data_IF_859171077092
#
_entry.id   IF_859171077092
#
_cell.length_a   1.000
_cell.length_b   1.000
_cell.length_c   1.000
_cell.angle_alpha   90.00
_cell.angle_beta   90.00
_cell.angle_gamma   90.00
#
_symmetry.space_group_name_H-M   'P 1'
#
loop_
_entity.id
_entity.type
_entity.pdbx_description
1 polymer ?
#
# COMPACT_ATOMS: atom_id res chain seq x y z
N UNK A 1 29.94 19.77 -16.74
CA UNK A 1 29.80 18.61 -17.05
C UNK A 1 29.01 17.94 -18.41
N UNK A 2 27.57 18.79 -18.24
CA UNK A 2 26.88 18.30 -19.55
C UNK A 2 27.36 18.57 -21.03
N UNK A 3 28.32 19.41 -21.19
CA UNK A 3 28.99 19.89 -22.29
C UNK A 3 30.08 18.81 -22.49
N UNK A 4 30.73 18.66 -21.12
CA UNK A 4 32.07 17.65 -21.59
C UNK A 4 31.44 15.82 -21.58
N UNK A 5 30.59 15.79 -21.32
CA UNK A 5 29.60 14.35 -21.66
C UNK A 5 28.58 14.26 -23.04
N UNK A 6 28.67 15.59 -23.66
CA UNK A 6 27.36 16.14 -24.75
C UNK A 6 25.97 15.85 -24.81
N UNK A 7 25.84 15.93 -23.02
CA UNK A 7 24.38 15.57 -22.80
C UNK A 7 23.62 17.17 -22.90
N UNK A 8 22.08 17.19 -22.62
CA UNK A 8 21.45 18.56 -22.55
C UNK A 8 21.38 18.73 -21.19
N UNK A 9 21.06 19.81 -20.81
CA UNK A 9 20.71 20.42 -19.61
C UNK A 9 19.51 20.44 -19.17
N UNK A 10 19.15 19.76 -17.94
CA UNK A 10 18.08 19.19 -17.35
C UNK A 10 17.96 19.80 -16.23
N UNK A 11 16.55 20.28 -15.71
CA UNK A 11 16.04 20.95 -14.47
C UNK A 11 15.15 20.14 -13.47
N UNK A 12 15.41 20.19 -12.58
CA UNK A 12 13.72 19.31 -11.40
C UNK A 12 14.30 17.72 -11.23
N UNK A 13 13.38 16.90 -11.01
CA UNK A 13 13.94 15.78 -11.38
C UNK A 13 14.62 14.54 -12.62
N UNK A 14 14.26 15.13 -13.76
CA UNK A 14 15.13 14.86 -14.51
C UNK A 14 16.46 15.15 -14.59
N UNK A 15 16.91 15.91 -13.90
CA UNK A 15 18.81 16.35 -13.73
C UNK A 15 19.04 15.92 -12.58
N UNK A 16 18.30 14.87 -11.62
CA UNK A 16 18.84 14.16 -10.22
C UNK A 16 19.43 13.04 -11.02
N UNK A 17 18.54 12.57 -11.65
CA UNK A 17 18.22 11.76 -12.86
C UNK A 17 19.63 11.49 -13.49
N UNK A 18 19.78 12.50 -14.22
CA UNK A 18 21.19 12.63 -15.31
C UNK A 18 22.50 12.63 -14.37
N UNK A 19 21.90 13.03 -13.06
CA UNK A 19 23.43 12.78 -12.43
C UNK A 19 23.69 11.50 -11.79
N UNK A 20 22.97 10.93 -11.79
CA UNK A 20 22.83 9.32 -11.19
C UNK A 20 23.66 8.92 -12.30
N UNK A 21 23.04 9.20 -13.62
CA UNK A 21 23.60 8.55 -14.91
C UNK A 21 24.99 8.96 -14.96
N UNK A 22 25.33 10.03 -14.39
CA UNK A 22 26.83 9.64 -14.31
C UNK A 22 27.81 8.88 -14.36
N UNK A 23 27.05 8.80 -13.43
CA UNK A 23 27.89 7.28 -12.43
C UNK A 23 28.44 5.98 -13.56
N UNK A 24 27.77 5.91 -14.74
CA UNK A 24 28.49 5.12 -16.25
C UNK A 24 29.36 5.82 -16.72
N UNK A 25 30.01 6.48 -16.85
CA UNK A 25 31.33 7.52 -17.00
C UNK A 25 32.17 7.82 -15.90
N UNK A 26 32.28 7.56 -14.76
CA UNK A 26 33.19 8.08 -13.83
C UNK A 26 33.04 7.97 -12.25
N UNK A 27 33.53 7.76 -11.52
CA UNK A 27 33.37 7.84 -10.07
C UNK A 27 33.46 9.22 -9.65
N UNK A 28 32.77 9.70 -8.65
CA UNK A 28 32.88 11.25 -8.35
C UNK A 28 32.74 11.46 -7.14
N UNK A 29 33.05 12.07 -6.31
CA UNK A 29 32.42 12.82 -5.16
C UNK A 29 31.90 14.13 -5.37
N UNK A 30 30.72 14.02 -4.87
CA UNK A 30 29.79 15.33 -4.85
C UNK A 30 30.03 16.46 -3.86
N UNK A 31 31.03 17.54 -4.02
CA UNK A 31 30.87 18.68 -2.47
C UNK A 31 29.86 19.58 -2.71
N UNK A 32 29.06 19.63 -2.36
CA UNK A 32 27.60 20.98 -2.68
C UNK A 32 27.68 20.97 -4.12
N UNK A 33 27.69 21.67 -4.78
CA UNK A 33 27.44 22.16 -6.32
C UNK A 33 29.41 21.53 -7.11
N UNK A 34 30.08 21.13 -6.35
CA UNK A 34 31.47 20.74 -7.15
C UNK A 34 31.28 18.81 -7.16
N UNK A 35 31.99 19.19 -8.38
CA UNK A 35 31.98 17.32 -8.55
C UNK A 35 33.95 17.29 -8.65
N UNK A 36 34.56 16.42 -7.29
CA UNK A 36 35.69 15.26 -7.61
C UNK A 36 35.72 14.84 -8.22
N UNK A 37 35.88 14.52 -9.47
CA UNK A 37 36.20 13.01 -10.49
C UNK A 37 37.12 12.28 -9.80
N UNK A 38 37.16 11.14 -9.22
CA UNK A 38 37.98 9.98 -8.76
C UNK A 38 38.51 9.27 -9.41
N UNK A 39 37.34 8.69 -10.72
CA UNK A 39 38.10 7.65 -11.20
C UNK A 39 37.22 7.82 -12.65
N UNK A 40 38.06 7.93 -14.08
CA UNK A 40 37.21 7.85 -15.53
C UNK A 40 37.52 6.35 -16.02
N UNK A 41 36.21 5.74 -16.08
CA UNK A 41 36.01 4.58 -16.52
C UNK A 41 36.59 4.35 -18.82
N UNK A 42 37.47 3.68 -18.79
CA UNK A 42 37.70 3.58 -20.31
C UNK A 42 36.54 3.37 -21.30
N UNK A 43 35.28 2.81 -20.85
CA UNK A 43 34.27 2.16 -21.32
C UNK A 43 33.15 2.48 -21.04
N UNK A 44 32.18 3.25 -20.46
CA UNK A 44 30.76 3.43 -19.90
C UNK A 44 30.09 2.08 -19.65
N UNK A 45 30.24 2.25 -18.13
CA UNK A 45 29.73 0.86 -17.29
C UNK A 45 27.95 0.93 -18.15
N UNK A 46 27.40 -0.47 -18.41
CA UNK A 46 25.88 -0.18 -18.91
C UNK A 46 24.66 0.66 -18.15
N UNK A 47 23.62 1.07 -19.19
CA UNK A 47 22.92 1.87 -18.66
C UNK A 47 22.36 0.79 -17.41
N UNK A 48 22.44 0.91 -15.97
CA UNK A 48 21.26 0.40 -15.04
C UNK A 48 19.70 1.03 -15.47
N UNK A 49 19.04 0.78 -16.43
CA UNK A 49 17.35 1.09 -16.62
C UNK A 49 16.83 0.35 -16.34
N UNK A 50 16.39 0.87 -15.33
CA UNK A 50 15.36 -0.76 -14.04
C UNK A 50 14.18 -0.75 -15.18
N UNK A 51 13.82 0.02 -16.51
CA UNK A 51 13.22 -0.31 -17.04
C UNK A 51 13.14 -1.52 -17.88
N UNK A 52 14.64 -1.51 -18.20
CA UNK A 52 14.99 -2.90 -18.99
C UNK A 52 14.90 -4.38 -18.86
N UNK A 53 14.94 -3.95 -16.86
CA UNK A 53 13.93 -5.43 -16.33
C UNK A 53 12.58 -5.20 -16.38
N UNK A 54 11.62 -4.53 -17.25
CA UNK A 54 10.51 -4.72 -17.04
C UNK A 54 9.66 -3.33 -16.49
N UNK A 55 9.37 -2.33 -16.99
CA UNK A 55 8.32 -1.62 -16.29
C UNK A 55 6.74 -2.49 -16.43
N UNK A 56 7.32 -3.58 -16.73
CA UNK A 56 5.62 -4.33 -16.53
C UNK A 56 5.77 -4.99 -14.78
N UNK A 57 5.50 -4.51 -14.37
CA UNK A 57 5.02 -4.97 -12.52
C UNK A 57 4.93 -6.40 -12.77
N UNK A 58 5.61 -6.95 -11.53
CA UNK A 58 5.83 -8.68 -11.90
C UNK A 58 4.42 -9.24 -11.80
N UNK A 59 3.31 -8.35 -11.20
CA UNK A 59 2.32 -8.27 -10.75
C UNK A 59 1.49 -8.57 -11.81
N UNK A 60 1.36 -7.58 -12.93
CA UNK A 60 -0.07 -6.99 -13.45
C UNK A 60 -0.31 -8.47 -14.15
N UNK A 61 0.57 -9.24 -14.88
CA UNK A 61 0.51 -10.38 -16.16
C UNK A 61 -0.39 -11.38 -15.11
N UNK A 62 0.78 -11.97 -14.20
CA UNK A 62 0.02 -13.51 -13.10
C UNK A 62 -1.37 -12.64 -13.03
N UNK A 63 -1.22 -11.44 -12.02
CA UNK A 63 -2.68 -10.89 -11.68
C UNK A 63 -3.97 -10.85 -12.24
N UNK A 64 -3.68 -10.73 -13.63
CA UNK A 64 -4.73 -10.36 -14.31
C UNK A 64 -5.28 -12.01 -14.54
N UNK A 65 -4.33 -12.50 -14.74
CA UNK A 65 -4.29 -13.96 -15.21
C UNK A 65 -4.74 -15.28 -14.35
N UNK A 66 -4.93 -14.78 -13.27
CA UNK A 66 -5.35 -15.40 -12.11
C UNK A 66 -6.65 -14.89 -11.75
N UNK A 67 -7.00 -13.35 -11.88
CA UNK A 67 -8.35 -13.18 -11.25
C UNK A 67 -9.16 -13.71 -12.77
N UNK A 68 -9.10 -13.61 -14.16
CA UNK A 68 -9.62 -13.86 -15.24
C UNK A 68 -9.82 -15.44 -15.28
N UNK A 69 -8.88 -16.32 -14.79
CA UNK A 69 -9.66 -17.66 -14.45
C UNK A 69 -10.65 -17.64 -13.32
N UNK A 70 -10.82 -16.77 -12.25
CA UNK A 70 -12.11 -17.17 -12.23
C UNK A 70 -13.15 -16.73 -12.56
N UNK A 71 -13.15 -15.75 -13.18
CA UNK A 71 -14.14 -15.34 -14.46
C UNK A 71 -15.20 -16.36 -15.00
N UNK A 72 -14.23 -17.51 -15.66
CA UNK A 72 -15.59 -18.51 -16.25
C UNK A 72 -16.30 -19.22 -15.60
N UNK A 73 -16.00 -19.55 -14.07
CA UNK A 73 -16.94 -20.06 -13.02
C UNK A 73 -17.95 -19.35 -12.63
N UNK A 74 -17.73 -18.19 -12.56
CA UNK A 74 -18.59 -17.08 -11.68
C UNK A 74 -19.61 -17.11 -13.44
N UNK A 75 -19.04 -17.04 -14.22
CA UNK A 75 -19.92 -16.75 -15.87
C UNK A 75 -20.61 -17.86 -15.50
N UNK A 76 -20.50 -18.81 -15.69
CA UNK A 76 -21.32 -20.06 -15.42
C UNK A 76 -22.78 -19.79 -14.63
N UNK A 77 -22.74 -19.45 -13.37
CA UNK A 77 -23.34 -19.04 -12.28
C UNK A 77 -24.33 -17.61 -12.87
N UNK A 78 -23.56 -17.00 -13.52
CA UNK A 78 -24.30 -15.43 -13.80
C UNK A 78 -25.15 -15.79 -15.17
N UNK A 79 -24.63 -16.39 -15.73
CA UNK A 79 -25.70 -16.98 -17.35
C UNK A 79 -26.73 -17.56 -16.87
N UNK A 80 -26.48 -18.56 -16.16
CA UNK A 80 -27.96 -19.00 -15.20
C UNK A 80 -29.08 -18.20 -14.63
N UNK A 81 -28.48 -16.97 -14.28
CA UNK A 81 -29.05 -15.51 -13.84
C UNK A 81 -29.38 -14.21 -14.43
N UNK A 82 -28.96 -14.51 -15.71
CA UNK A 82 -29.20 -13.97 -16.71
C UNK A 82 -28.64 -12.49 -16.70
N UNK A 83 -26.83 -12.59 -15.64
CA UNK A 83 -26.25 -11.32 -15.76
C UNK A 83 -24.97 -11.45 -16.26
N UNK A 84 -24.14 -10.40 -16.52
CA UNK A 84 -23.04 -9.93 -16.89
C UNK A 84 -22.12 -9.55 -16.03
N UNK A 85 -22.14 -9.55 -15.11
CA UNK A 85 -20.86 -9.25 -13.89
C UNK A 85 -21.11 -10.19 -12.77
N UNK A 86 -19.73 -10.11 -12.13
CA UNK A 86 -19.75 -10.60 -10.61
C UNK A 86 -19.11 -9.99 -9.58
N UNK A 87 -19.14 -10.04 -8.52
CA UNK A 87 -19.10 -9.12 -7.21
C UNK A 87 -18.05 -10.01 -6.21
N UNK A 88 -16.60 -9.28 -5.94
CA UNK A 88 -15.87 -9.61 -5.50
C UNK A 88 -15.37 -9.02 -4.71
N UNK A 89 -15.61 -9.30 -2.81
CA UNK A 89 -14.84 -8.23 -1.94
C UNK A 89 -13.41 -8.22 -2.15
N UNK A 90 -13.09 -7.47 -1.67
CA UNK A 90 -11.16 -7.01 -1.30
C UNK A 90 -10.59 -8.06 -1.04
N UNK A 91 -11.07 -8.74 -0.12
CA UNK A 91 -10.71 -10.38 0.88
C UNK A 91 -10.53 -10.99 -0.35
N UNK A 92 -11.60 -11.39 -1.41
CA UNK A 92 -11.53 -12.13 -1.71
C UNK A 92 -10.40 -12.27 -3.19
N UNK A 93 -10.77 -10.75 -3.78
CA UNK A 93 -9.92 -11.05 -4.73
C UNK A 93 -7.83 -11.23 -4.10
N UNK A 94 -7.87 -10.63 -3.12
CA UNK A 94 -6.62 -10.47 -2.46
C UNK A 94 -6.27 -12.34 -2.15
N UNK A 95 -7.15 -13.54 -1.94
CA UNK A 95 -7.07 -14.85 -1.80
C UNK A 95 -6.58 -15.30 -3.32
N UNK A 96 -7.58 -14.82 -4.78
CA UNK A 96 -7.74 -15.13 -5.41
C UNK A 96 -6.46 -14.90 -6.32
N UNK A 97 -6.50 -13.96 -5.85
CA UNK A 97 -4.40 -13.48 -6.84
C UNK A 97 -3.38 -13.39 -6.06
N UNK A 98 -3.45 -14.38 -5.38
CA UNK A 98 -1.73 -14.89 -3.97
C UNK A 98 -1.62 -13.66 -3.37
N UNK A 99 -2.09 -12.73 -3.13
CA UNK A 99 -1.89 -11.56 -2.35
C UNK A 99 -1.63 -12.23 -0.69
N UNK A 100 -2.40 -12.53 0.15
CA UNK A 100 -2.27 -12.39 1.30
C UNK A 100 -3.10 -14.46 1.43
N UNK A 101 -3.04 -14.55 2.81
CA UNK A 101 -3.73 -16.28 3.30
C UNK A 101 -5.26 -15.68 3.89
N UNK A 102 -5.37 -17.16 4.32
CA UNK A 102 -6.58 -16.83 4.88
C UNK A 102 -6.52 -16.19 6.40
N UNK A 103 -5.54 -16.54 7.20
CA UNK A 103 -5.13 -15.98 8.14
C UNK A 103 -4.89 -14.48 8.65
N UNK A 104 -4.49 -13.72 7.35
CA UNK A 104 -4.79 -12.04 7.01
C UNK A 104 -5.82 -11.94 6.61
N UNK A 105 -7.37 -12.20 6.17
CA UNK A 105 -8.63 -11.94 6.07
C UNK A 105 -9.35 -12.06 7.47
N UNK A 106 -9.04 -13.53 8.26
CA UNK A 106 -9.66 -13.82 9.38
C UNK A 106 -9.93 -12.85 10.36
N UNK A 107 -8.09 -11.73 10.58
CA UNK A 107 -7.81 -11.19 11.82
C UNK A 107 -8.02 -12.06 12.88
N UNK A 108 -7.94 -13.15 12.92
CA UNK A 108 -8.53 -13.93 14.28
C UNK A 108 -7.60 -13.43 15.41
N UNK A 109 -8.26 -12.41 16.31
CA UNK A 109 -8.19 -12.00 17.40
C UNK A 109 -7.60 -12.51 18.59
N UNK A 110 -7.89 -14.50 18.94
CA UNK A 110 -7.59 -15.09 19.64
C UNK A 110 -5.87 -15.54 19.17
N UNK A 111 -5.86 -15.72 18.02
CA UNK A 111 -4.33 -15.80 17.57
C UNK A 111 -3.66 -15.16 17.69
N UNK A 112 -3.55 -13.15 17.95
CA UNK A 112 -3.08 -12.02 17.82
C UNK A 112 -3.43 -12.11 19.30
N UNK A 113 -4.01 -12.34 19.89
CA UNK A 113 -4.02 -12.18 21.60
C UNK A 113 -2.66 -13.44 22.05
N UNK A 114 -2.77 -14.41 21.52
CA UNK A 114 -1.59 -15.39 22.16
C UNK A 114 -0.22 -14.92 21.67
N UNK A 115 0.16 -14.31 20.39
CA UNK A 115 1.32 -13.42 19.90
C UNK A 115 1.48 -12.13 21.02
N UNK A 116 1.09 -11.64 21.09
CA UNK A 116 0.80 -10.66 22.30
C UNK A 116 1.37 -11.42 23.43
N UNK A 117 0.48 -11.94 24.37
CA UNK A 117 0.83 -12.41 25.62
C UNK A 117 2.29 -12.83 25.70
N UNK A 118 3.17 -13.43 24.23
CA UNK A 118 4.22 -14.20 24.42
C UNK A 118 5.29 -12.61 24.37
N UNK A 119 4.82 -11.72 23.95
CA UNK A 119 5.56 -10.48 23.46
C UNK A 119 6.40 -9.91 22.52
N UNK A 120 5.66 -11.48 21.28
CA UNK A 120 6.55 -11.58 20.35
C UNK A 120 6.27 -10.25 19.12
N UNK A 121 5.49 -10.15 19.17
CA UNK A 121 4.83 -9.15 18.26
C UNK A 121 3.71 -7.87 19.17
N UNK A 122 3.75 -6.71 18.92
CA UNK A 122 3.24 -5.41 19.59
C UNK A 122 2.28 -4.89 18.48
N UNK A 123 0.59 -4.27 18.99
CA UNK A 123 -0.28 -4.14 18.37
C UNK A 123 0.20 -2.56 17.31
N UNK A 124 1.93 -1.89 17.53
CA UNK A 124 2.66 -1.19 16.79
C UNK A 124 2.75 -1.91 15.50
N UNK A 125 3.27 -3.31 15.79
CA UNK A 125 3.83 -3.97 14.69
C UNK A 125 2.71 -4.39 13.95
N UNK A 126 1.36 -5.14 14.41
CA UNK A 126 0.43 -6.01 13.58
C UNK A 126 -0.60 -4.25 12.58
N UNK A 127 -0.58 -3.09 13.27
CA UNK A 127 -1.24 -2.16 12.82
C UNK A 127 0.10 -1.48 11.52
N UNK A 128 0.98 -1.58 11.85
CA UNK A 128 1.81 -1.10 11.03
C UNK A 128 2.26 -1.95 9.50
N UNK A 129 2.19 -3.55 9.42
CA UNK A 129 2.31 -4.32 8.58
C UNK A 129 1.14 -4.58 7.90
N UNK A 130 -0.17 -4.64 8.68
CA UNK A 130 -1.47 -4.08 8.01
C UNK A 130 -1.39 -3.12 6.60
N UNK A 131 -0.97 -1.35 7.65
CA UNK A 131 -1.26 -0.60 6.65
C UNK A 131 0.27 -0.89 5.48
N UNK A 132 1.08 -1.64 5.41
CA UNK A 132 2.15 -1.44 3.87
C UNK A 132 1.57 -2.64 3.54
N UNK A 133 1.00 -3.67 4.24
CA UNK A 133 0.09 -4.87 3.26
C UNK A 133 -0.88 -4.44 2.46
N UNK A 134 -1.60 -3.33 3.32
CA UNK A 134 -3.12 -2.96 2.38
C UNK A 134 -2.32 -2.42 1.14
N UNK A 135 -1.89 -1.44 1.14
CA UNK A 135 -1.09 0.02 0.67
C UNK A 135 -0.95 -1.07 -0.80
N UNK A 136 -0.16 -1.75 -0.09
CA UNK A 136 0.69 -2.41 -1.64
C UNK A 136 -0.02 -3.62 -2.02
N UNK A 137 -1.08 -4.04 -1.87
CA UNK A 137 -1.91 -5.26 -2.02
C UNK A 137 -3.29 -3.60 -3.00
N UNK A 138 -3.02 -2.92 -2.22
CA UNK A 138 -4.25 -1.96 -2.99
C UNK A 138 -3.73 -1.28 -4.83
N UNK A 139 -2.35 -1.15 -4.22
CA UNK A 139 -1.62 -0.71 -5.56
C UNK A 139 -1.66 -2.15 -6.69
N UNK A 140 -1.24 -3.17 -6.14
CA UNK A 140 -1.62 -4.38 -7.19
C UNK A 140 -2.93 -4.34 -7.87
N UNK A 141 -3.74 -4.58 -7.34
CA UNK A 141 -5.55 -4.56 -7.65
C UNK A 141 -5.87 -3.57 -8.25
N UNK A 142 -5.61 -2.52 -8.14
CA UNK A 142 -6.10 -1.13 -8.76
C UNK A 142 -4.75 -1.31 -10.20
N UNK A 143 -3.58 -2.03 -10.20
CA UNK A 143 -2.78 -1.95 -11.20
C UNK A 143 -3.69 -3.10 -12.19
N UNK A 144 -4.15 -4.08 -11.91
CA UNK A 144 -4.76 -4.96 -11.79
C UNK A 144 -5.92 -4.86 -12.80
N UNK A 145 -6.82 -4.58 -12.19
CA UNK A 145 -7.96 -3.91 -12.87
C UNK A 145 -7.99 -3.07 -13.89
N UNK A 146 -6.99 -1.82 -13.85
CA UNK A 146 -6.70 -1.19 -15.15
C UNK A 146 -5.90 -1.56 -15.99
N UNK A 147 -5.42 -3.03 -16.17
CA UNK A 147 -5.04 -3.72 -16.88
C UNK A 147 -6.01 -4.45 -17.80
N UNK A 148 -6.74 -5.10 -16.91
CA UNK A 148 -7.96 -5.68 -17.33
C UNK A 148 -9.48 -5.07 -18.32
N UNK A 149 -9.52 -3.88 -17.66
CA UNK A 149 -10.32 -3.11 -18.61
C UNK A 149 -9.49 -2.05 -19.82
N UNK A 150 -7.90 -1.78 -19.64
CA UNK A 150 -7.64 -1.10 -20.56
C UNK A 150 -7.28 -2.08 -22.12
N UNK A 151 -7.30 -3.72 -21.80
CA UNK A 151 -7.31 -4.11 -22.61
C UNK A 151 -8.26 -5.29 -22.93
N UNK A 152 -9.37 -4.53 -22.35
CA UNK A 152 -10.98 -5.07 -23.35
C UNK A 152 -11.29 -6.57 -22.67
N UNK A 153 -10.46 -7.03 -21.79
CA UNK A 153 -10.56 -7.99 -20.74
C UNK A 153 -11.68 -8.14 -19.84
N UNK A 154 -12.09 -7.12 -19.37
CA UNK A 154 -13.16 -6.57 -18.51
C UNK A 154 -14.03 -5.33 -18.80
N UNK A 155 -15.28 -5.31 -19.57
CA UNK A 155 -15.61 -4.18 -19.85
C UNK A 155 -15.80 -2.82 -18.48
N UNK A 156 -16.08 -3.13 -17.11
CA UNK A 156 -16.05 -1.88 -16.59
C UNK A 156 -15.60 -2.88 -14.96
N UNK A 157 -15.18 -2.18 -14.26
CA UNK A 157 -14.61 -2.50 -12.58
C UNK A 157 -14.84 -1.06 -11.84
N UNK A 158 -16.09 -1.05 -11.09
CA UNK A 158 -16.91 -0.36 -9.89
C UNK A 158 -16.92 -1.21 -8.45
N UNK A 159 -16.28 -0.19 -7.70
CA UNK A 159 -17.07 -0.25 -6.33
C UNK A 159 -18.39 0.27 -5.92
N UNK A 160 -19.65 -0.79 -5.63
CA UNK A 160 -20.65 -0.50 -5.08
C UNK A 160 -21.00 -0.95 -3.89
N UNK A 161 -21.89 -0.42 -2.91
CA UNK A 161 -22.61 -0.78 -1.77
C UNK A 161 -22.88 -1.74 -1.52
N UNK A 162 -22.71 -2.41 -0.30
CA UNK A 162 -24.11 -3.74 0.05
C UNK A 162 -24.83 -3.14 1.14
N UNK A 163 -26.16 -3.03 1.31
CA UNK A 163 -26.89 -2.78 2.03
C UNK A 163 -27.63 -4.10 2.68
N UNK A 164 -28.18 -4.43 3.78
CA UNK A 164 -29.21 -5.07 4.61
C UNK A 164 -30.41 -3.74 4.91
N UNK A 165 -31.35 -4.24 4.66
CA UNK A 165 -33.08 -4.06 5.18
C UNK A 165 -33.15 -4.68 6.08
N UNK A 166 -33.58 -3.68 7.57
CA UNK A 166 -34.16 -4.14 8.57
C UNK A 166 -35.59 -4.59 8.58
N UNK A 167 -36.04 -5.54 8.78
CA UNK A 167 -37.28 -6.29 8.74
C UNK A 167 -37.72 -6.74 9.65
N UNK A 168 -38.93 -5.95 10.09
CA UNK A 168 -38.98 -6.42 11.67
C UNK A 168 -38.22 -5.24 12.76
N UNK A 169 -37.89 -6.07 13.68
CA UNK A 169 -37.26 -5.92 15.04
C UNK A 169 -35.35 -6.37 14.65
N UNK A 170 -35.37 -6.96 13.65
CA UNK A 170 -33.82 -7.65 13.07
C UNK A 170 -33.45 -7.50 11.61
N UNK A 171 -32.39 -7.24 11.89
CA UNK A 171 -31.52 -6.78 10.03
C UNK A 171 -31.72 -7.94 9.96
N UNK A 172 -31.73 -7.94 8.74
CA UNK A 172 -31.83 -9.10 7.45
C UNK A 172 -30.48 -9.68 7.23
N UNK A 173 -30.83 -11.08 7.31
CA UNK A 173 -29.18 -11.46 6.82
C UNK A 173 -28.90 -11.33 5.44
N UNK A 174 -29.64 -11.04 4.60
CA UNK A 174 -29.50 -11.38 3.25
C UNK A 174 -29.01 -8.98 2.59
N UNK A 175 -27.77 -9.41 2.22
CA UNK A 175 -27.74 -7.76 1.67
C UNK A 175 -27.87 -8.01 0.10
N UNK A 176 -27.80 -6.88 -0.47
CA UNK A 176 -28.51 -6.12 -2.00
C UNK A 176 -27.76 -5.21 -1.72
N UNK A 177 -27.65 -5.06 -3.45
CA UNK A 177 -26.48 -3.86 -4.43
C UNK A 177 -27.27 -2.40 -3.88
N UNK A 178 -26.74 -1.59 -3.65
CA UNK A 178 -27.91 -0.07 -3.63
C UNK A 178 -27.85 0.22 -4.86
N UNK A 179 -28.91 0.63 -5.01
CA UNK A 179 -28.80 1.77 -6.39
C UNK A 179 -28.35 2.78 -6.73
N UNK A 180 -27.98 3.59 -7.56
CA UNK A 180 -27.47 4.86 -7.94
C UNK A 180 -27.90 5.69 -6.82
N UNK A 181 -29.89 5.88 -6.79
CA UNK A 181 -30.17 7.20 -5.72
C UNK A 181 -29.56 6.86 -4.00
N UNK A 182 -29.74 5.43 -3.59
CA UNK A 182 -29.41 5.57 -2.47
C UNK A 182 -27.88 5.01 -2.12
N UNK A 183 -27.10 4.68 -3.01
CA UNK A 183 -25.46 5.70 -3.09
C UNK A 183 -25.28 7.10 -2.78
N UNK A 184 -26.34 7.95 -3.98
CA UNK A 184 -26.36 9.54 -3.44
C UNK A 184 -26.57 9.54 -1.86
N UNK A 185 -27.39 8.98 -1.30
CA UNK A 185 -27.64 8.97 -0.16
C UNK A 185 -26.65 8.65 1.07
N UNK A 186 -26.28 7.33 0.79
CA UNK A 186 -24.89 7.13 1.54
C UNK A 186 -23.91 8.13 1.37
N UNK A 187 -23.35 8.70 0.61
CA UNK A 187 -22.53 9.22 0.15
C UNK A 187 -22.47 10.89 1.00
N UNK A 188 -24.50 11.35 0.74
CA UNK A 188 -24.53 12.00 1.68
C UNK A 188 -24.57 11.97 2.93
N UNK A 189 -24.56 10.99 4.01
CA UNK A 189 -24.57 10.93 5.03
C UNK A 189 -23.08 10.72 5.66
N UNK A 190 -22.35 9.99 5.22
CA UNK A 190 -21.37 10.42 5.40
C UNK A 190 -20.41 11.35 4.78
N UNK A 191 -20.91 12.24 4.14
CA UNK A 191 -20.54 13.96 4.26
C UNK A 191 -20.64 14.37 5.33
N UNK A 192 -22.15 14.36 6.12
CA UNK A 192 -22.40 14.98 7.09
C UNK A 192 -21.72 14.78 8.00
N UNK A 193 -21.59 13.25 8.87
CA UNK A 193 -21.17 12.76 9.54
C UNK A 193 -19.71 13.08 9.72
N UNK A 194 -18.88 12.90 8.31
CA UNK A 194 -17.47 14.12 8.54
C UNK A 194 -17.35 15.47 8.61
N UNK A 195 -18.39 16.14 8.17
CA UNK A 195 -18.86 17.72 8.95
C UNK A 195 -18.86 17.42 10.11
N UNK A 196 -19.57 16.81 10.67
CA UNK A 196 -19.77 16.71 12.38
C UNK A 196 -18.49 16.55 13.07
N UNK A 197 -17.27 15.69 12.33
CA UNK A 197 -15.95 15.01 13.13
C UNK A 197 -15.00 16.44 12.71
N UNK A 198 -15.02 17.11 11.95
CA UNK A 198 -14.16 18.43 11.41
C UNK A 198 -14.91 19.56 12.34
N UNK A 199 -16.20 19.76 12.84
CA UNK A 199 -16.46 20.49 13.90
C UNK A 199 -16.13 20.22 14.96
N UNK A 200 -16.21 19.15 15.38
CA UNK A 200 -15.32 18.65 16.85
C UNK A 200 -13.76 18.51 17.07
N UNK A 201 -13.17 18.93 15.86
CA UNK A 201 -11.92 18.21 15.53
C UNK A 201 -11.55 19.02 14.27
N UNK A 202 -10.88 20.23 14.43
CA UNK A 202 -10.51 20.98 13.45
C UNK A 202 -9.39 20.11 12.50
N UNK A 203 -8.64 19.06 13.18
CA UNK A 203 -7.39 18.65 12.83
C UNK A 203 -7.98 17.61 11.40
N UNK A 204 -9.35 17.20 11.59
CA UNK A 204 -9.96 16.06 10.74
C UNK A 204 -10.57 17.14 9.81
N UNK A 205 -9.75 16.85 8.56
CA UNK A 205 -10.48 17.46 7.20
C UNK A 205 -11.14 17.05 6.31
N UNK A 206 -10.41 15.35 6.34
CA UNK A 206 -11.30 14.97 5.30
C UNK A 206 -11.30 13.14 5.73
N UNK A 207 -11.23 12.24 5.16
CA UNK A 207 -11.41 10.86 5.11
C UNK A 207 -10.12 10.46 5.20
N UNK A 208 -9.04 10.59 5.15
CA UNK A 208 -7.78 10.51 5.32
C UNK A 208 -7.09 10.53 6.60
N UNK A 209 -7.87 11.85 6.78
CA UNK A 209 -7.61 12.26 8.62
C UNK A 209 -8.34 11.21 9.40
N UNK A 210 -9.60 10.69 8.95
CA UNK A 210 -10.22 9.57 10.12
C UNK A 210 -9.44 8.41 9.94
N UNK A 211 -8.58 8.18 8.59
CA UNK A 211 -7.95 6.66 8.90
C UNK A 211 -6.61 7.03 9.16
N UNK A 212 -5.76 7.75 9.28
CA UNK A 212 -4.90 7.98 9.39
C UNK A 212 -5.07 8.31 11.41
N UNK A 213 -6.01 8.55 11.87
CA UNK A 213 -6.34 8.35 13.72
C UNK A 213 -6.69 7.24 13.93
N UNK A 214 -7.04 6.14 12.72
CA UNK A 214 -7.80 4.99 13.25
C UNK A 214 -9.39 5.47 13.88
N UNK A 215 -9.99 6.18 13.67
CA UNK A 215 -11.42 6.87 14.09
C UNK A 215 -12.69 6.13 13.38
N UNK A 216 -12.15 5.44 12.06
CA UNK A 216 -13.03 4.26 10.79
C UNK A 216 -14.46 4.23 11.10
N UNK A 217 -14.10 3.00 12.72
CA UNK A 217 -14.81 1.98 13.54
C UNK A 217 -16.27 3.27 14.27
N UNK A 218 -15.69 4.41 14.61
CA UNK A 218 -16.52 5.48 15.22
C UNK A 218 -17.46 6.00 13.91
N UNK A 219 -16.60 6.28 12.78
CA UNK A 219 -17.29 7.24 11.88
C UNK A 219 -18.49 6.08 11.35
N UNK A 220 -17.98 5.29 10.76
CA UNK A 220 -18.71 4.36 9.95
C UNK A 220 -20.30 3.91 10.85
N UNK A 221 -19.95 3.59 12.33
CA UNK A 221 -20.95 3.49 12.96
C UNK A 221 -21.93 4.22 12.87
N UNK A 222 -21.59 5.71 13.14
CA UNK A 222 -22.36 7.66 13.26
C UNK A 222 -22.58 7.18 11.92
N UNK A 223 -22.07 6.49 10.57
CA UNK A 223 -23.13 6.84 9.47
C UNK A 223 -24.17 5.66 9.39
N UNK A 224 -24.16 4.68 9.85
CA UNK A 224 -25.24 3.56 9.80
C UNK A 224 -26.13 4.23 10.82
N UNK A 225 -26.06 4.84 12.07
CA UNK A 225 -27.24 4.96 12.98
C UNK A 225 -27.92 6.34 11.72
N UNK A 226 -27.64 6.93 11.60
CA UNK A 226 -28.25 7.96 10.69
C UNK A 226 -29.30 6.90 9.54
N UNK A 227 -28.32 6.27 8.73
CA UNK A 227 -29.07 5.42 7.60
C UNK A 227 -30.22 4.53 8.12
N UNK A 228 -29.73 3.97 9.28
CA UNK A 228 -30.99 3.05 9.71
C UNK A 228 -31.86 3.67 10.66
N UNK A 229 -31.61 5.07 11.02
CA UNK A 229 -33.03 5.80 11.72
C UNK A 229 -33.74 5.84 10.22
N UNK A 230 -33.26 6.84 9.34
CA UNK A 230 -33.78 7.84 8.35
C UNK A 230 -34.48 6.38 7.09
N UNK A 231 -33.79 5.46 7.17
CA UNK A 231 -33.76 5.06 5.36
C UNK A 231 -34.35 3.30 6.12
N UNK A 232 -33.80 2.83 7.03
CA UNK A 232 -34.26 1.30 7.98
C UNK A 232 -32.64 0.37 7.02
N UNK A 233 -32.39 1.38 6.71
CA UNK A 233 -30.61 0.35 5.90
C UNK A 233 -29.81 0.51 6.88
N UNK A 234 -28.62 -1.02 6.76
CA UNK A 234 -27.53 -1.05 7.35
C UNK A 234 -26.41 -1.22 5.97
N UNK A 235 -25.64 0.05 5.86
CA UNK A 235 -24.40 -0.36 4.88
C UNK A 235 -23.50 -1.59 5.54
N UNK A 236 -23.24 -2.48 5.28
CA UNK A 236 -22.44 -3.68 5.43
C UNK A 236 -21.06 -3.62 5.03
N UNK A 237 -20.77 -3.38 3.56
CA UNK A 237 -19.50 -3.21 2.85
C UNK A 237 -19.18 -2.67 1.54
N UNK A 238 -18.62 -2.45 1.41
CA UNK A 238 -18.25 -2.44 -0.45
C UNK A 238 -17.92 -3.11 -0.88
N UNK A 239 -18.35 -3.89 -2.52
CA UNK A 239 -17.62 -4.98 -3.60
C UNK A 239 -17.60 -4.33 -4.11
N UNK A 240 -16.37 -4.97 -5.26
CA UNK A 240 -15.94 -4.85 -6.52
C UNK A 240 -17.06 -5.66 -7.22
N UNK A 241 -17.92 -4.72 -8.70
CA UNK A 241 -18.58 -5.05 -9.64
C UNK A 241 -17.66 -5.59 -10.77
N UNK A 242 -17.63 -6.26 -11.03
CA UNK A 242 -16.66 -6.61 -12.48
C UNK A 242 -17.43 -6.76 -13.50
N UNK A 243 -17.91 -6.52 -14.73
CA UNK A 243 -18.53 -6.32 -15.65
C UNK A 243 -18.02 -6.84 -17.20
N UNK A 244 -19.20 -7.75 -17.46
CA UNK A 244 -18.00 -8.39 -18.84
C UNK A 244 -19.10 -8.73 -19.89
N UNK A 245 -18.63 -8.66 -21.08
CA UNK A 245 -19.04 -9.68 -22.49
C UNK A 245 -19.26 -11.20 -22.31
N UNK A 246 -20.48 -11.57 -22.42
CA UNK A 246 -20.52 -13.54 -22.62
C UNK A 246 -19.24 -13.84 -23.62
N UNK A 247 -18.99 -12.80 -24.82
CA UNK A 247 -17.97 -13.41 -25.91
C UNK A 247 -16.75 -13.12 -25.32
N UNK A 248 -16.71 -11.93 -24.21
CA UNK A 248 -15.16 -12.45 -23.79
C UNK A 248 -15.17 -13.40 -22.56
N UNK A 249 -15.82 -13.64 -22.02
CA UNK A 249 -15.64 -15.05 -21.33
C UNK A 249 -15.79 -16.11 -21.99
N UNK A 250 -15.91 -16.09 -22.99
CA UNK A 250 -16.01 -17.42 -24.29
C UNK A 250 -14.88 -17.49 -24.93
N UNK A 251 -14.21 -16.17 -25.13
CA UNK A 251 -12.46 -16.38 -26.04
C UNK A 251 -11.85 -16.67 -24.98
N UNK A 252 -11.74 -16.02 -23.37
CA UNK A 252 -11.00 -16.00 -22.26
C UNK A 252 -10.95 -17.21 -21.61
N UNK A 253 -12.06 -18.49 -22.02
CA UNK A 253 -12.17 -19.56 -21.16
C UNK A 253 -11.55 -20.50 -21.68
N UNK A 254 -10.71 -20.67 -23.11
CA UNK A 254 -10.02 -21.04 -23.78
C UNK A 254 -8.48 -21.04 -22.84
N UNK A 255 -8.38 -20.15 -22.20
CA UNK A 255 -7.02 -19.63 -21.21
C UNK A 255 -7.66 -19.85 -19.99
N UNK A 256 -8.39 -20.99 -19.73
CA UNK A 256 -7.96 -21.51 -18.41
C UNK A 256 -6.54 -21.63 -17.71
N UNK A 257 -6.16 -21.49 -16.81
CA UNK A 257 -4.74 -21.69 -16.29
C UNK A 257 -5.21 -23.43 -15.80
N UNK A 258 -3.59 -24.14 -16.46
CA UNK A 258 -4.02 -25.49 -15.51
C UNK A 258 -3.62 -24.99 -14.01
N UNK A 259 -4.04 -25.93 -13.18
CA UNK A 259 -3.32 -26.29 -12.51
C UNK A 259 -1.79 -26.14 -11.36
N UNK A 260 -1.51 -26.32 -12.53
CA UNK A 260 0.01 -26.19 -12.27
C UNK A 260 0.45 -24.75 -12.53
N UNK A 261 -0.14 -24.07 -13.81
CA UNK A 261 0.70 -22.55 -13.81
C UNK A 261 -0.33 -21.98 -12.99
N UNK A 262 -1.93 -21.98 -12.20
CA UNK A 262 -2.26 -21.26 -11.08
C UNK A 262 -1.38 -21.18 -9.68
N UNK A 263 -0.60 -22.53 -9.77
CA UNK A 263 0.51 -22.58 -8.18
C UNK A 263 1.67 -21.76 -8.78
N UNK A 264 1.77 -21.70 -9.97
CA UNK A 264 3.23 -21.10 -10.49
C UNK A 264 3.08 -19.85 -10.24
N UNK A 265 2.01 -19.08 -10.84
CA UNK A 265 1.59 -17.83 -10.78
C UNK A 265 1.25 -17.60 -9.23
N UNK A 266 0.43 -18.00 -8.46
CA UNK A 266 0.45 -17.89 -6.91
C UNK A 266 1.64 -17.57 -6.25
N UNK A 267 3.10 -18.24 -6.58
CA UNK A 267 3.61 -18.41 -6.10
C UNK A 267 5.11 -17.44 -6.12
N UNK A 268 4.49 -17.06 -7.69
CA UNK A 268 5.31 -15.92 -8.08
C UNK A 268 5.08 -14.36 -7.95
N UNK A 269 3.61 -14.27 -7.25
CA UNK A 269 3.34 -13.26 -6.89
C UNK A 269 3.30 -13.26 -5.62
N UNK A 270 3.25 -14.49 -4.88
CA UNK A 270 3.18 -14.48 -3.26
C UNK A 270 4.43 -13.85 -3.30
N UNK A 271 5.41 -14.74 -3.45
CA UNK A 271 7.14 -14.41 -3.11
C UNK A 271 7.57 -13.08 -3.52
N UNK A 272 7.04 -12.39 -4.28
CA UNK A 272 7.42 -10.79 -4.73
C UNK A 272 6.16 -9.91 -3.66
N UNK A 273 5.63 -10.36 -3.15
CA UNK A 273 4.73 -9.59 -2.13
C UNK A 273 5.39 -9.32 -0.92
N UNK A 274 6.08 -11.18 -0.30
CA UNK A 274 6.63 -11.26 0.67
C UNK A 274 7.92 -10.97 0.89
N UNK A 275 9.05 -10.38 -0.34
CA UNK A 275 10.25 -10.09 -0.23
C UNK A 275 10.07 -8.71 -0.52
N UNK A 276 9.06 -7.53 -0.75
CA UNK A 276 8.53 -6.83 -0.90
C UNK A 276 8.55 -5.74 0.51
N UNK A 277 7.47 -6.95 1.45
CA UNK A 277 6.92 -6.42 2.36
C UNK A 277 8.30 -5.81 3.75
N UNK A 278 9.05 -7.27 3.09
CA UNK A 278 10.51 -7.84 4.06
C UNK A 278 11.41 -6.43 4.03
N UNK A 279 11.69 -6.04 2.54
CA UNK A 279 12.46 -5.07 2.39
C UNK A 279 12.24 -3.63 2.42
N UNK A 280 10.71 -3.99 2.75
CA UNK A 280 10.22 -2.66 3.32
C UNK A 280 10.56 -1.94 4.66
N UNK A 281 10.44 -3.19 5.83
CA UNK A 281 10.76 -3.42 7.15
C UNK A 281 12.18 -2.91 7.37
N UNK A 282 13.20 -3.71 6.27
CA UNK A 282 14.08 -3.03 6.46
C UNK A 282 14.73 -1.80 6.02
N UNK A 283 14.07 -1.24 5.32
CA UNK A 283 14.14 0.17 4.49
C UNK A 283 14.00 1.07 5.51
N UNK A 284 12.63 0.67 6.71
CA UNK A 284 12.10 1.75 7.41
C UNK A 284 13.46 1.86 8.16
N UNK A 285 13.75 0.61 9.06
CA UNK A 285 14.73 1.29 9.96
C UNK A 285 15.99 1.96 9.43
N UNK A 286 16.41 1.46 8.32
CA UNK A 286 17.70 2.26 7.90
C UNK A 286 17.00 3.96 8.02
N UNK A 287 16.04 4.12 7.30
CA UNK A 287 15.46 5.77 7.04
C UNK A 287 15.27 5.88 8.28
N UNK A 288 15.28 5.98 9.47
CA UNK A 288 14.78 6.05 10.90
C UNK A 288 16.20 6.45 11.72
N UNK A 289 17.42 5.48 11.10
CA UNK A 289 18.81 5.50 11.82
C UNK A 289 19.58 7.05 10.89
N UNK A 290 19.41 7.16 9.95
CA UNK A 290 19.38 8.25 8.95
C UNK A 290 19.17 8.95 9.50
N UNK A 291 18.11 9.72 9.60
CA UNK A 291 17.01 10.72 10.22
C UNK A 291 17.84 11.00 11.64
N UNK A 292 18.06 9.91 12.52
CA UNK A 292 18.71 10.20 13.83
C UNK A 292 20.30 10.32 13.71
N UNK A 293 21.09 9.85 13.05
CA UNK A 293 22.32 10.73 12.74
C UNK A 293 22.43 12.13 12.30
N UNK A 294 21.45 12.16 10.97
CA UNK A 294 21.15 13.61 10.39
C UNK A 294 20.77 15.14 11.68
N UNK A 295 20.09 14.28 12.98
CA UNK A 295 19.66 14.50 13.93
C UNK A 295 21.35 15.01 14.85
N UNK A 296 21.63 14.15 14.96
CA UNK A 296 22.90 14.19 15.56
C UNK A 296 24.25 14.95 14.87
N UNK A 297 23.88 15.24 13.90
CA UNK A 297 25.32 15.67 12.99
C UNK A 297 25.01 16.85 13.06
N UNK A 298 23.04 17.73 13.12
CA UNK A 298 22.95 18.96 13.07
C UNK A 298 23.28 19.64 14.22
N UNK A 299 22.87 18.89 15.19
CA UNK A 299 23.59 19.28 16.54
C UNK A 299 25.11 19.72 17.15
N UNK A 300 26.09 18.83 16.30
CA UNK A 300 27.28 18.80 16.46
C UNK A 300 27.46 20.18 15.55
N UNK A 301 27.34 20.22 14.51
CA UNK A 301 27.68 21.38 13.41
C UNK A 301 27.05 22.83 14.34
N UNK A 302 25.82 23.19 15.13
CA UNK A 302 25.62 23.91 15.55
C UNK A 302 26.74 24.39 16.81
N UNK A 303 26.99 23.20 17.23
CA UNK A 303 28.22 23.38 18.10
C UNK A 303 29.61 24.37 17.90
N UNK A 304 29.50 23.77 16.72
CA UNK A 304 31.10 24.57 15.78
C UNK A 304 30.77 25.75 15.74
N UNK A 305 29.75 25.93 15.36
CA UNK A 305 29.30 27.83 14.75
C UNK A 305 29.25 28.63 16.14
N UNK A 306 28.88 27.99 17.42
CA UNK A 306 29.02 28.43 18.58
C UNK A 306 30.13 28.69 19.44
N UNK A 307 30.99 27.87 18.83
CA UNK A 307 32.33 28.18 19.16
C UNK A 307 33.42 29.44 18.67
N UNK A 308 33.05 29.02 17.26
CA UNK A 308 33.51 30.05 16.42
C UNK A 308 33.29 31.89 16.77
N UNK A 309 32.03 32.10 17.88
CA UNK A 309 31.32 33.15 17.78
C UNK A 309 31.81 33.63 19.57
N UNK A 310 32.31 32.47 20.34
CA UNK A 310 32.47 33.24 21.77
C UNK A 310 34.00 33.08 21.67
N UNK A 311 34.58 34.34 21.87
CA UNK A 311 35.66 34.47 22.42
C UNK A 311 36.85 33.44 23.51
N UNK A 312 38.11 33.51 23.09
CA UNK A 312 38.60 31.90 23.79
C UNK A 312 39.07 32.41 24.94
N UNK A 313 39.20 32.96 25.72
CA UNK A 313 38.96 33.67 27.42
C UNK A 313 37.68 33.12 28.09
N UNK A 314 37.18 32.50 27.69
CA UNK A 314 35.99 32.08 28.52
C UNK A 314 36.07 30.49 28.80
N UNK A 315 36.11 30.24 30.42
CA UNK A 315 36.28 28.46 30.78
C UNK A 315 34.62 28.29 30.41
N UNK A 316 34.03 27.80 29.09
CA UNK A 316 32.67 27.47 29.21
C UNK A 316 32.87 25.95 30.43
N UNK A 317 31.14 25.75 30.84
CA UNK A 317 30.98 24.55 31.78
C UNK A 317 30.96 23.48 30.79
N UNK A 318 31.47 22.20 30.61
CA UNK A 318 30.57 21.11 30.17
C UNK A 318 29.52 21.33 29.67
N UNK A 319 29.27 21.51 28.42
CA UNK A 319 27.99 21.61 27.80
C UNK A 319 27.42 20.54 27.82
N UNK A 320 26.04 20.26 28.26
CA UNK A 320 25.20 19.51 28.10
C UNK A 320 25.19 18.25 27.04
N UNK A 321 25.42 16.80 27.21
CA UNK A 321 25.13 15.98 26.31
C UNK A 321 23.93 16.27 25.27
N UNK A 322 24.21 16.06 24.42
CA UNK A 322 23.20 16.07 23.08
C UNK A 322 21.73 15.61 23.62
N UNK A 323 20.70 16.20 23.63
CA UNK A 323 19.29 15.93 24.17
C UNK A 323 19.39 14.71 23.35
N UNK A 324 18.41 13.57 24.02
CA UNK A 324 18.22 12.42 23.04
C UNK A 324 17.27 12.60 21.91
N UNK A 325 17.42 11.85 20.95
CA UNK A 325 16.41 12.01 19.46
C UNK A 325 15.05 11.87 19.97
N UNK A 326 14.48 12.91 19.64
CA UNK A 326 12.89 13.06 20.14
C UNK A 326 11.86 12.69 19.25
N UNK A 327 12.54 11.85 18.32
CA UNK A 327 11.98 10.88 17.02
C UNK A 327 11.29 9.62 17.73
N UNK A 328 10.35 9.09 17.30
CA UNK A 328 9.86 7.98 17.79
C UNK A 328 10.85 6.90 16.96
N UNK A 329 11.22 5.67 17.75
CA UNK A 329 12.15 5.27 17.74
C UNK A 329 11.57 3.15 17.67
N UNK A 330 11.48 2.41 16.54
CA UNK A 330 11.86 1.39 16.47
C UNK A 330 12.08 0.52 17.64
N UNK A 331 11.64 -0.32 18.07
CA UNK A 331 12.40 -1.34 19.21
C UNK A 331 12.79 -2.52 18.05
N UNK A 332 13.80 -3.15 18.71
CA UNK A 332 14.89 -3.79 18.27
C UNK A 332 14.88 -4.93 17.39
N UNK A 333 13.62 -5.58 18.20
CA UNK A 333 12.81 -6.69 17.16
C UNK A 333 12.17 -6.47 16.11
N UNK A 334 11.74 -4.73 15.80
CA UNK A 334 10.72 -4.98 14.49
C UNK A 334 10.93 -5.12 13.48
N UNK A 335 11.83 -5.69 13.00
CA UNK A 335 11.95 -6.37 11.40
C UNK A 335 11.97 -7.34 11.15
N UNK A 336 12.20 -8.25 12.71
CA UNK A 336 12.10 -10.26 12.92
C UNK A 336 10.65 -10.06 12.92
N UNK A 337 9.89 -9.67 14.19
CA UNK A 337 8.59 -9.74 13.75
C UNK A 337 7.97 -9.05 12.42
N UNK A 338 8.34 -7.81 11.63
CA UNK A 338 7.62 -7.68 10.30
C UNK A 338 7.78 -9.30 9.82
N UNK A 339 8.92 -9.54 9.89
CA UNK A 339 9.23 -11.03 9.08
C UNK A 339 8.29 -12.16 9.15
N UNK A 340 8.13 -12.54 10.59
CA UNK A 340 7.40 -13.52 11.45
C UNK A 340 6.02 -13.22 10.61
N UNK A 341 5.41 -11.78 10.71
CA UNK A 341 4.24 -11.65 9.79
C UNK A 341 4.27 -12.25 8.88
N UNK A 342 5.29 -11.98 7.73
CA UNK A 342 4.84 -12.05 6.57
C UNK A 342 4.68 -13.50 6.01
N UNK A 343 5.38 -14.14 7.32
CA UNK A 343 5.57 -15.65 6.84
C UNK A 343 4.50 -15.96 7.60
N UNK A 344 3.41 -15.61 8.72
CA UNK A 344 2.31 -15.99 9.09
C UNK A 344 1.18 -15.72 8.26
N UNK A 345 1.21 -14.32 7.09
CA UNK A 345 0.10 -13.89 7.41
C UNK A 345 0.20 -13.86 5.28
N UNK A 346 1.18 -13.52 4.28
CA UNK A 346 1.20 -13.43 3.49
C UNK A 346 2.01 -14.59 2.32
N UNK A 347 2.52 -15.89 3.14
CA UNK A 347 2.94 -17.20 2.46
C UNK A 347 1.61 -18.04 2.61
N UNK A 348 1.50 -18.63 1.30
CA UNK A 348 0.82 -19.60 1.02
C UNK A 348 0.98 -20.67 1.76
N UNK A 349 0.61 -21.61 2.17
CA UNK A 349 1.08 -22.28 2.57
C UNK A 349 0.40 -23.68 1.44
N UNK A 350 1.76 -24.76 1.65
CA UNK A 350 1.89 -25.77 0.59
C UNK A 350 0.76 -27.03 0.57
#
# INVERSE_FOLDING_TARGET
MCKLLDEPQRVGSPRDRQIEDWRRFFKYDKQGHKFIILEVYANSTPKEDGRSKGNKSIYIEYTSSLLLNELPVHAFIASANERNFIELTDKEIKLIIGLCNQYYIDENENMFESLYSNKIITEFDKNDFYSRATSKHNEIIESTFKHLTKNNKCLEINKIYKISEKRSNRISSSTRAASNYEENIINRVNNLVLNEFIDKDKTIVNMRSIHNRKMQKKFYNRANEILLKEYNWSVDYKTNKIVFNDDIIIDESRYILTEYEQIEYLAIVNKAVHDFLDTQAENKIIKQEEKRDAYYAKYDTNKNKSYDKHDKNRFAPPFPFPPPYEGFILHNFYVENQKYLSDLLIKLQD
#
